data_IF_972425053083
#
_entry.id   IF_972425053083
#
_cell.length_a   1.000
_cell.length_b   1.000
_cell.length_c   1.000
_cell.angle_alpha   90.00
_cell.angle_beta   90.00
_cell.angle_gamma   90.00
#
_symmetry.space_group_name_H-M   'P 1'
#
loop_
_entity.id
_entity.type
_entity.pdbx_description
1 polymer ?
#
# COMPACT_ATOMS: atom_id res chain seq x y z
N UNK A 1 -27.89 -1.89 22.10
CA UNK A 1 -27.09 -3.56 22.16
C UNK A 1 -25.94 -3.26 22.20
N UNK A 2 -24.88 -2.70 22.70
CA UNK A 2 -23.20 -2.20 22.68
C UNK A 2 -22.89 -2.91 21.58
N UNK A 3 -21.81 -2.53 20.20
CA UNK A 3 -20.94 -2.97 19.87
C UNK A 3 -19.98 -3.71 20.36
N UNK A 4 -19.51 -5.00 20.45
CA UNK A 4 -18.32 -5.95 20.79
C UNK A 4 -17.23 -5.10 20.90
N UNK A 5 -16.32 -5.29 21.70
CA UNK A 5 -14.94 -4.52 21.56
C UNK A 5 -13.98 -5.02 20.31
N UNK A 6 -14.01 -6.34 20.11
CA UNK A 6 -13.00 -6.92 18.91
C UNK A 6 -13.74 -6.00 18.06
N UNK A 7 -15.15 -5.92 17.92
CA UNK A 7 -15.20 -5.21 16.61
C UNK A 7 -15.89 -3.97 16.17
N UNK A 8 -15.17 -3.33 17.54
CA UNK A 8 -15.23 -1.53 16.81
C UNK A 8 -13.23 -1.24 17.11
N UNK A 9 -12.64 -2.58 17.57
CA UNK A 9 -11.18 -2.11 16.88
C UNK A 9 -11.18 -2.75 15.38
N UNK A 10 -11.69 -3.42 14.92
CA UNK A 10 -12.13 -3.88 13.76
C UNK A 10 -11.68 -2.91 12.82
N UNK A 11 -13.57 -2.10 13.03
CA UNK A 11 -13.99 -1.22 12.36
C UNK A 11 -12.94 0.26 12.25
N UNK A 12 -12.41 0.41 13.45
CA UNK A 12 -11.13 1.37 13.74
C UNK A 12 -10.26 1.40 12.65
N UNK A 13 -9.54 0.27 12.56
CA UNK A 13 -8.05 -0.74 11.63
C UNK A 13 -8.54 -0.48 10.29
N UNK A 14 -9.77 -0.80 9.85
CA UNK A 14 -10.11 -1.03 8.56
C UNK A 14 -9.86 0.90 8.18
N UNK A 15 -11.11 1.86 8.78
CA UNK A 15 -10.68 3.59 8.65
C UNK A 15 -9.65 3.70 8.78
N UNK A 16 -8.74 3.03 9.42
CA UNK A 16 -7.11 3.81 9.57
C UNK A 16 -5.88 3.24 8.65
N UNK A 17 -6.35 1.62 7.50
CA UNK A 17 -6.12 1.20 6.48
C UNK A 17 -6.40 2.13 5.23
N UNK A 18 -7.74 2.96 5.11
CA UNK A 18 -8.09 3.80 3.75
C UNK A 18 -7.46 4.81 3.80
N UNK A 19 -7.18 5.19 5.40
CA UNK A 19 -6.15 6.58 5.02
C UNK A 19 -4.54 6.19 4.84
N UNK A 20 -4.40 5.14 5.23
CA UNK A 20 -2.72 4.38 5.19
C UNK A 20 -2.93 4.84 3.96
N UNK A 21 -3.55 3.77 2.91
CA UNK A 21 -3.57 3.49 1.63
C UNK A 21 -3.62 4.71 0.47
N UNK A 22 -4.42 6.01 1.19
CA UNK A 22 -4.30 6.62 0.81
C UNK A 22 -3.19 7.86 0.82
N UNK A 23 -2.60 7.87 1.84
CA UNK A 23 -1.63 8.20 2.07
C UNK A 23 -0.04 8.14 1.34
N UNK A 24 0.06 6.23 0.76
CA UNK A 24 0.71 5.17 0.36
C UNK A 24 0.58 6.07 -1.24
N UNK A 25 -0.14 6.33 -1.95
CA UNK A 25 -1.10 6.59 -2.72
C UNK A 25 -0.17 7.87 -3.12
N UNK A 26 -0.42 8.92 -1.91
CA UNK A 26 0.25 10.38 -2.37
C UNK A 26 1.51 9.81 -2.20
N UNK A 27 2.03 9.21 -1.12
CA UNK A 27 3.60 9.22 -1.29
C UNK A 27 4.44 8.19 -2.69
N UNK A 28 3.75 8.02 -3.22
CA UNK A 28 4.13 7.01 -4.42
C UNK A 28 4.20 7.67 -5.66
N UNK A 29 2.99 8.61 -5.82
CA UNK A 29 2.83 9.78 -7.06
C UNK A 29 3.75 11.16 -6.62
N UNK A 30 4.36 11.26 -5.34
CA UNK A 30 5.48 12.21 -5.35
C UNK A 30 6.41 11.41 -5.64
N UNK A 31 6.93 10.13 -5.14
CA UNK A 31 8.22 9.57 -5.58
C UNK A 31 8.18 9.46 -7.15
N UNK A 32 6.98 9.47 -8.05
CA UNK A 32 7.42 9.68 -9.48
C UNK A 32 7.97 10.72 -10.14
N UNK A 33 7.04 11.77 -9.37
CA UNK A 33 7.51 13.28 -9.88
C UNK A 33 8.74 13.20 -9.29
N UNK A 34 9.54 13.48 -8.27
CA UNK A 34 10.66 13.75 -7.78
C UNK A 34 11.31 13.01 -8.58
N UNK A 35 11.58 11.86 -8.61
CA UNK A 35 12.28 10.81 -9.55
C UNK A 35 12.00 11.36 -11.23
N UNK A 36 11.64 11.84 -11.83
CA UNK A 36 11.14 12.82 -13.04
C UNK A 36 12.14 14.00 -13.08
N UNK A 37 11.87 14.69 -12.06
CA UNK A 37 13.03 15.74 -11.65
C UNK A 37 14.08 15.38 -11.18
N UNK A 38 14.50 14.25 -11.26
CA UNK A 38 15.99 13.96 -10.64
C UNK A 38 16.27 14.65 -8.99
N UNK A 39 15.22 14.53 -8.20
CA UNK A 39 15.26 15.18 -6.69
C UNK A 39 16.11 14.06 -6.01
N UNK A 40 17.09 13.53 -5.80
CA UNK A 40 17.38 12.40 -5.02
C UNK A 40 17.33 12.81 -3.52
N UNK A 41 17.60 14.17 -2.63
CA UNK A 41 17.18 13.89 -1.10
C UNK A 41 16.13 14.01 -1.12
N UNK A 42 14.97 14.30 -1.47
CA UNK A 42 13.53 14.26 -2.06
C UNK A 42 12.96 12.60 -2.16
N UNK A 43 13.74 11.90 -2.84
CA UNK A 43 13.33 10.25 -3.04
C UNK A 43 13.62 9.74 -1.67
N UNK A 44 14.85 9.91 -1.33
CA UNK A 44 15.83 9.24 0.43
C UNK A 44 14.07 9.74 1.18
N UNK A 45 13.93 10.96 1.90
CA UNK A 45 12.93 11.17 2.45
C UNK A 45 11.38 10.55 2.34
N UNK A 46 11.17 10.62 1.09
CA UNK A 46 9.90 9.78 0.47
C UNK A 46 10.00 8.36 0.61
N UNK A 47 10.90 7.39 0.22
CA UNK A 47 11.04 5.88 0.31
C UNK A 47 11.09 6.13 2.27
N UNK A 48 11.76 6.72 3.02
CA UNK A 48 11.80 6.32 4.67
C UNK A 48 9.90 6.60 4.97
N UNK A 49 9.35 7.70 4.45
CA UNK A 49 7.62 7.28 4.70
C UNK A 49 7.25 6.94 4.39
N UNK A 50 7.91 6.23 3.03
CA UNK A 50 7.03 4.78 2.10
C UNK A 50 7.19 3.41 3.44
N UNK A 51 8.22 3.03 4.23
CA UNK A 51 8.97 2.46 4.14
C UNK A 51 8.10 2.13 6.02
N UNK A 52 8.29 3.09 6.50
CA UNK A 52 7.23 3.51 8.01
C UNK A 52 6.25 2.91 7.72
N UNK A 53 5.32 3.75 6.11
CA UNK A 53 3.74 3.52 6.55
C UNK A 53 3.41 2.49 6.37
N UNK A 54 3.67 1.47 5.48
CA UNK A 54 4.31 0.31 4.59
C UNK A 54 4.42 -0.80 6.00
N UNK A 55 4.83 -0.36 7.04
CA UNK A 55 5.54 -1.26 8.62
C UNK A 55 3.92 -1.19 9.20
N UNK A 56 3.51 0.36 9.17
CA UNK A 56 2.45 0.34 10.32
C UNK A 56 1.33 -0.63 9.47
N UNK A 57 0.68 -0.36 8.24
CA UNK A 57 -0.28 -1.09 7.21
C UNK A 57 0.00 -2.65 7.05
N UNK A 58 1.13 -2.98 7.43
CA UNK A 58 1.41 -4.71 8.02
C UNK A 58 0.79 -5.15 9.23
N UNK A 59 1.28 -4.13 10.14
CA UNK A 59 0.84 -4.34 11.72
C UNK A 59 -0.81 -4.21 11.92
N UNK A 60 -1.33 -3.67 10.98
CA UNK A 60 -2.95 -3.14 11.23
C UNK A 60 -3.27 -4.64 10.02
N UNK A 61 -2.86 -4.87 9.06
CA UNK A 61 -3.59 -6.61 8.69
C UNK A 61 -3.15 -7.38 9.38
N UNK A 62 -1.94 -7.32 10.25
CA UNK A 62 -1.98 -8.38 11.15
C UNK A 62 -3.15 -8.65 12.40
N UNK A 63 -3.25 -7.25 12.76
CA UNK A 63 -4.58 -7.70 13.77
C UNK A 63 -5.61 -7.77 13.43
N UNK A 64 -5.85 -7.16 12.31
CA UNK A 64 -6.95 -7.15 11.23
C UNK A 64 -7.51 -8.42 11.55
N UNK A 65 -6.60 -9.21 10.42
CA UNK A 65 -6.59 -11.12 10.91
C UNK A 65 -7.22 -11.91 11.91
N UNK A 66 -6.46 -11.37 13.21
CA UNK A 66 -6.33 -11.90 14.22
C UNK A 66 -7.77 -11.43 15.18
N UNK A 67 -8.44 -10.06 15.04
CA UNK A 67 -9.68 -9.85 15.31
C UNK A 67 -10.75 -10.38 14.49
N UNK A 68 -10.23 -11.01 12.89
CA UNK A 68 -11.80 -11.80 12.18
C UNK A 68 -11.79 -13.05 13.05
N UNK A 69 -10.42 -13.43 13.20
CA UNK A 69 -10.46 -14.94 13.99
C UNK A 69 -11.02 -15.08 15.41
N UNK A 70 -10.78 -13.61 16.25
CA UNK A 70 -11.62 -13.81 17.41
C UNK A 70 -13.00 -14.03 17.47
N UNK A 71 -13.33 -13.19 16.37
CA UNK A 71 -15.28 -12.87 16.09
C UNK A 71 -16.04 -13.77 15.81
N UNK A 72 -15.19 -14.39 14.69
CA UNK A 72 -15.67 -15.79 13.91
C UNK A 72 -15.56 -16.91 14.42
N UNK A 73 -14.43 -17.32 15.56
CA UNK A 73 -14.61 -17.94 16.03
C UNK A 73 -14.07 -19.77 15.54
N UNK A 74 -13.61 -20.72 16.46
CA UNK A 74 -12.37 -21.63 15.95
C UNK A 74 -13.33 -22.30 14.73
N UNK A 75 -12.80 -23.15 13.31
CA UNK A 75 -13.55 -23.82 12.66
C UNK A 75 -14.11 -22.64 11.68
N UNK A 76 -14.28 -21.72 11.41
CA UNK A 76 -14.76 -21.13 10.64
C UNK A 76 -13.52 -20.20 9.29
N UNK A 77 -13.90 -20.43 8.34
CA UNK A 77 -13.08 -19.40 7.12
C UNK A 77 -12.85 -18.20 7.80
N UNK A 78 -11.61 -18.06 7.78
CA UNK A 78 -10.84 -16.58 8.26
C UNK A 78 -11.63 -15.71 7.42
N UNK A 79 -12.53 -15.00 7.34
CA UNK A 79 -12.28 -13.53 5.83
C UNK A 79 -13.12 -12.14 6.73
N UNK A 80 -12.77 -11.30 5.65
CA UNK A 80 -13.90 -9.95 6.52
C UNK A 80 -14.84 -10.08 6.05
N UNK A 81 -15.39 -10.89 4.80
CA UNK A 81 -16.70 -11.14 4.40
C UNK A 81 -17.27 -12.22 5.31
N UNK A 82 -16.90 -12.77 5.85
CA UNK A 82 -17.10 -13.92 6.94
C UNK A 82 -17.95 -13.03 8.54
N UNK A 83 -16.96 -12.06 8.71
CA UNK A 83 -17.06 -11.58 9.69
C UNK A 83 -18.80 -10.14 9.41
N UNK A 84 -18.70 -9.80 8.24
CA UNK A 84 -19.76 -8.76 7.62
C UNK A 84 -21.08 -9.30 7.69
N UNK A 85 -21.06 -10.70 7.16
CA UNK A 85 -22.49 -11.74 7.16
C UNK A 85 -23.05 -11.54 8.62
N UNK A 86 -22.43 -11.44 9.95
CA UNK A 86 -22.31 -11.38 11.33
C UNK A 86 -23.46 -10.02 11.30
N UNK A 87 -23.38 -9.48 10.44
CA UNK A 87 -24.38 -7.71 10.32
C UNK A 87 -25.65 -7.94 9.67
N UNK A 88 -26.90 -6.92 10.13
CA UNK A 88 -28.15 -6.61 9.04
C UNK A 88 -27.30 -6.68 7.92
N UNK A 89 -28.02 -6.81 6.99
CA UNK A 89 -27.75 -6.38 5.32
C UNK A 89 -27.90 -4.87 5.13
N UNK A 90 -28.37 -4.01 5.79
CA UNK A 90 -28.13 -2.61 5.30
C UNK A 90 -26.60 -2.00 6.14
N UNK A 91 -25.98 -2.46 7.12
CA UNK A 91 -25.03 -2.63 7.58
C UNK A 91 -23.49 -3.54 6.52
N UNK A 92 -23.76 -4.44 6.39
CA UNK A 92 -23.32 -5.16 5.49
C UNK A 92 -22.92 -4.96 4.38
N UNK A 93 -23.65 -4.29 3.83
CA UNK A 93 -23.66 -3.68 2.55
C UNK A 93 -22.68 -2.57 2.28
N UNK A 94 -22.70 -1.79 3.69
CA UNK A 94 -21.79 -0.46 3.65
C UNK A 94 -20.28 -0.74 4.17
N UNK A 95 -20.58 -1.98 4.85
CA UNK A 95 -18.80 -2.50 5.01
C UNK A 95 -18.11 -3.07 4.19
N UNK A 96 -19.31 -3.71 3.30
CA UNK A 96 -18.38 -4.36 1.80
C UNK A 96 -18.04 -3.12 1.44
N UNK A 97 -18.71 -2.44 0.71
CA UNK A 97 -18.42 -1.51 -0.64
C UNK A 97 -16.99 -0.25 0.60
N UNK A 98 -17.21 -0.32 1.85
CA UNK A 98 -15.81 0.31 2.11
C UNK A 98 -15.09 -0.75 1.96
N UNK A 99 -14.71 -2.45 2.15
CA UNK A 99 -13.88 -2.98 2.10
C UNK A 99 -13.06 -3.37 0.53
N UNK A 100 -14.48 -3.21 -0.53
CA UNK A 100 -13.65 -3.08 -1.95
C UNK A 100 -13.47 -2.10 -1.88
N UNK A 101 -13.33 -0.49 -1.43
CA UNK A 101 -13.02 0.73 -1.88
C UNK A 101 -11.05 0.73 -0.96
N UNK A 102 -10.98 -0.31 -0.39
CA UNK A 102 -10.17 -0.55 0.48
C UNK A 102 -8.97 -1.34 -0.63
N UNK A 103 -9.80 -2.63 -1.18
CA UNK A 103 -9.01 -3.63 -2.05
C UNK A 103 -8.86 -3.06 -3.27
N UNK A 104 -9.21 -1.91 -3.78
CA UNK A 104 -9.04 -0.76 -4.79
C UNK A 104 -7.55 -0.28 -4.70
N UNK A 105 -8.25 0.52 -3.71
CA UNK A 105 -6.54 1.19 -3.09
C UNK A 105 -5.35 0.44 -3.02
N UNK A 106 -5.30 -0.58 -2.41
CA UNK A 106 -4.65 -1.47 -2.25
C UNK A 106 -3.31 -1.97 -3.40
N UNK A 107 -4.53 -2.58 -4.31
CA UNK A 107 -4.57 -2.65 -5.72
C UNK A 107 -3.60 -1.17 -6.65
N UNK A 108 -4.22 -0.33 -6.54
CA UNK A 108 -3.33 0.83 -6.98
C UNK A 108 -2.41 1.41 -6.88
N UNK A 109 -2.28 1.01 -5.33
CA UNK A 109 -0.87 1.84 -5.18
C UNK A 109 0.76 0.58 -5.34
N UNK A 110 0.24 -0.71 -5.30
CA UNK A 110 0.96 -1.75 -5.79
C UNK A 110 1.37 -1.42 -7.36
N UNK A 111 0.31 -1.17 -8.07
CA UNK A 111 0.68 -0.66 -9.76
C UNK A 111 1.64 0.48 -9.61
N UNK A 112 1.23 1.41 -8.89
CA UNK A 112 2.21 2.48 -8.95
C UNK A 112 3.45 2.40 -7.95
N UNK A 113 3.64 1.45 -6.88
CA UNK A 113 4.96 1.13 -6.82
C UNK A 113 5.55 0.30 -7.96
N UNK A 114 4.73 -0.87 -8.80
CA UNK A 114 5.76 -1.17 -9.70
C UNK A 114 6.25 -0.33 -10.94
N UNK A 115 5.48 0.34 -11.21
CA UNK A 115 5.39 1.81 -12.31
C UNK A 115 6.79 2.58 -11.50
N UNK A 116 6.74 2.98 -10.22
CA UNK A 116 7.84 3.70 -9.95
C UNK A 116 9.04 3.00 -10.05
N UNK A 117 8.99 1.68 -9.26
CA UNK A 117 10.37 0.94 -9.21
C UNK A 117 10.95 0.49 -11.16
N UNK A 118 10.26 0.12 -11.58
CA UNK A 118 10.30 0.54 -13.47
C UNK A 118 11.01 1.80 -13.92
N UNK A 119 10.66 2.90 -13.47
CA UNK A 119 11.16 4.19 -14.06
C UNK A 119 12.43 4.33 -13.09
N UNK A 120 12.53 3.98 -11.84
CA UNK A 120 13.97 3.94 -11.45
C UNK A 120 15.18 3.49 -11.79
N UNK A 121 14.57 1.89 -12.15
CA UNK A 121 15.53 0.52 -12.54
C UNK A 121 16.01 1.50 -14.00
N UNK A 122 15.18 2.11 -14.69
CA UNK A 122 15.62 2.82 -16.45
C UNK A 122 16.54 3.81 -15.98
N UNK A 123 16.53 4.82 -15.31
CA UNK A 123 17.01 5.84 -14.71
C UNK A 123 18.87 5.60 -14.31
N UNK A 124 18.51 4.35 -13.75
CA UNK A 124 20.04 3.32 -13.11
C UNK A 124 20.76 3.30 -14.12
N UNK A 125 20.19 2.22 -15.00
CA UNK A 125 20.67 1.94 -16.18
C UNK A 125 21.15 3.04 -17.01
N UNK A 126 20.49 4.35 -17.25
CA UNK A 126 21.23 5.28 -18.07
C UNK A 126 22.07 6.12 -17.56
N UNK A 127 21.84 5.74 -16.30
CA UNK A 127 23.46 6.63 -15.33
C UNK A 127 24.44 5.83 -15.99
N UNK A 128 24.47 4.47 -15.40
CA UNK A 128 25.43 3.52 -15.79
C UNK A 128 25.75 3.69 -16.73
N UNK A 129 25.19 3.91 -17.93
CA UNK A 129 25.75 3.75 -19.11
C UNK A 129 26.44 5.20 -19.38
N UNK A 130 25.98 6.48 -19.23
CA UNK A 130 26.30 7.58 -19.10
C UNK A 130 28.04 7.68 -18.07
N UNK A 131 28.18 7.26 -16.71
CA UNK A 131 29.07 7.17 -16.27
C UNK A 131 30.26 6.10 -16.22
N UNK A 132 30.15 5.08 -17.31
CA UNK A 132 31.13 3.43 -17.59
C UNK A 132 31.46 4.14 -19.18
N UNK A 133 31.00 5.05 -20.00
CA UNK A 133 30.70 5.50 -21.09
C UNK A 133 30.51 4.81 -22.40
N UNK A 134 30.48 5.02 -23.46
CA UNK A 134 31.02 4.93 -24.63
C UNK A 134 32.79 4.77 -24.85
N UNK A 135 33.05 3.47 -23.86
CA UNK A 135 34.27 2.80 -24.48
C UNK A 135 34.54 3.08 -26.04
N UNK A 136 33.90 3.16 -26.99
CA UNK A 136 34.11 2.78 -27.84
C UNK A 136 33.42 3.49 -29.45
N UNK A 137 33.60 5.13 -29.21
CA UNK A 137 33.70 6.19 -30.66
C UNK A 137 34.72 6.92 -31.02
N UNK A 138 35.07 6.55 -31.99
CA UNK A 138 35.98 6.93 -32.89
C UNK A 138 37.46 7.56 -32.62
N UNK A 139 38.89 7.27 -32.90
CA UNK A 139 39.62 7.22 -33.53
C UNK A 139 40.09 6.97 -34.64
N UNK A 140 39.90 7.74 -35.54
CA UNK A 140 40.44 7.71 -37.34
C UNK A 140 41.82 7.87 -37.62
N UNK A 141 42.03 6.69 -38.33
CA UNK A 141 43.73 7.07 -38.54
C UNK A 141 43.96 8.30 -39.12
#
# INVERSE_FOLDING_TARGET
MTTPAPLLRLMQGMRADLIGYGQLKMLLENQFEAALHHRGEKLEEIAQAILALADSLEERRRERVALAAEILGPGEDISIAAVFRQFPENRRQALESGWQVLEGLARECKALNERNGRLLMDQHEIMKYVLDGEADTYAPA
#
